data_IF_603261904898
#
_entry.id   IF_603261904898
#
_cell.length_a   1.000
_cell.length_b   1.000
_cell.length_c   1.000
_cell.angle_alpha   90.00
_cell.angle_beta   90.00
_cell.angle_gamma   90.00
#
_symmetry.space_group_name_H-M   'P 1'
#
loop_
_entity.id
_entity.type
_entity.pdbx_description
1 polymer ?
#
# COMPACT_ATOMS: atom_id res chain seq x y z
N UNK A 1 -6.74 7.76 -2.55
CA UNK A 1 -7.63 8.04 -3.65
C UNK A 1 -8.83 6.88 -3.34
N UNK A 2 -9.45 6.94 -3.26
CA UNK A 2 -11.28 6.17 -3.48
C UNK A 2 -10.97 5.07 -4.06
N UNK A 3 -11.29 3.56 -3.86
CA UNK A 3 -11.00 2.52 -4.53
C UNK A 3 -12.68 1.66 -4.69
N UNK A 4 -12.69 1.21 -5.69
CA UNK A 4 -14.44 0.17 -5.68
C UNK A 4 -14.08 -0.65 -5.29
N UNK A 5 -14.59 -1.48 -4.03
CA UNK A 5 -14.26 -2.21 -3.75
C UNK A 5 -14.96 -2.86 -2.33
N UNK A 6 -15.07 -4.26 -1.63
CA UNK A 6 -15.78 -4.62 -0.50
C UNK A 6 -14.94 -5.30 0.40
N UNK A 7 -14.05 -4.51 1.02
CA UNK A 7 -12.95 -5.28 2.40
C UNK A 7 -13.81 -5.87 3.19
N UNK A 8 -14.82 -5.34 3.34
CA UNK A 8 -16.13 -6.36 4.84
C UNK A 8 -16.57 -7.11 3.90
N UNK A 9 -16.35 -7.54 3.04
CA UNK A 9 -16.85 -9.06 2.35
C UNK A 9 -19.04 -8.69 2.20
N UNK A 10 -19.01 -7.41 1.87
CA UNK A 10 -20.32 -6.98 1.89
C UNK A 10 -20.82 -6.51 0.57
N UNK A 11 -21.40 -5.53 0.19
CA UNK A 11 -21.76 -4.88 -1.40
C UNK A 11 -20.50 -3.83 -1.29
N UNK A 12 -20.50 -4.05 -2.89
CA UNK A 12 -19.57 -3.35 -3.42
C UNK A 12 -19.68 -1.53 -3.63
N UNK A 13 -18.62 -0.49 -2.65
CA UNK A 13 -18.80 0.70 -2.50
C UNK A 13 -17.41 1.41 -2.53
N UNK A 14 -17.07 2.39 -3.10
CA UNK A 14 -16.02 3.27 -3.20
C UNK A 14 -15.74 3.74 -1.39
N UNK A 15 -14.06 3.17 -1.44
CA UNK A 15 -13.82 3.17 -0.19
C UNK A 15 -12.18 3.73 -0.25
N UNK A 16 -11.42 4.13 1.03
CA UNK A 16 -10.30 4.64 0.45
C UNK A 16 -9.31 3.66 0.82
N UNK A 17 -8.14 3.44 -0.32
CA UNK A 17 -7.21 2.85 -0.65
C UNK A 17 -5.89 3.04 -0.66
N UNK A 18 -5.19 2.93 -0.15
CA UNK A 18 -3.53 3.77 -0.33
C UNK A 18 -2.53 2.96 0.18
N UNK A 19 -1.10 3.48 0.83
CA UNK A 19 -0.01 2.26 1.04
C UNK A 19 0.68 3.40 2.37
N UNK A 20 1.65 2.78 2.97
CA UNK A 20 2.49 3.26 3.85
C UNK A 20 3.66 2.63 3.30
N UNK A 21 4.77 4.23 2.84
CA UNK A 21 6.24 3.82 3.08
C UNK A 21 6.92 3.25 4.34
N UNK A 22 7.07 2.37 4.41
CA UNK A 22 7.72 1.64 5.95
C UNK A 22 9.30 1.89 5.81
N UNK A 23 10.23 2.11 4.26
CA UNK A 23 11.34 2.08 4.02
C UNK A 23 11.78 2.60 2.65
N UNK A 24 12.20 3.52 2.36
CA UNK A 24 12.75 3.76 1.23
C UNK A 24 14.56 3.69 1.14
N UNK A 25 15.09 2.99 -0.07
CA UNK A 25 16.44 2.95 -0.26
C UNK A 25 16.88 3.38 -2.00
N UNK A 26 17.86 3.65 -1.76
CA UNK A 26 19.09 3.52 -3.11
C UNK A 26 19.34 2.38 -3.86
N UNK A 27 18.76 2.42 -5.25
CA UNK A 27 19.34 1.19 -5.96
C UNK A 27 19.62 2.08 -7.68
N UNK A 28 21.20 2.25 -7.81
CA UNK A 28 21.73 2.50 -9.31
C UNK A 28 21.65 4.25 -9.11
N UNK A 29 21.38 4.68 -7.69
CA UNK A 29 21.71 6.33 -7.99
C UNK A 29 20.00 6.97 -7.50
N UNK A 30 19.13 5.99 -7.46
CA UNK A 30 17.78 6.40 -7.28
C UNK A 30 17.13 6.28 -5.90
N UNK A 31 16.80 7.15 -5.42
CA UNK A 31 16.03 6.48 -3.64
C UNK A 31 14.53 6.55 -4.16
N UNK A 32 13.99 5.23 -4.49
CA UNK A 32 12.96 4.74 -3.84
C UNK A 32 11.94 4.13 -2.51
N UNK A 33 11.24 3.95 -2.37
CA UNK A 33 10.25 3.07 -1.76
C UNK A 33 10.17 1.39 -1.58
N UNK A 34 10.95 1.09 -0.41
CA UNK A 34 11.67 -0.40 -0.61
C UNK A 34 10.76 -1.20 0.48
N UNK A 35 9.85 -0.35 0.93
CA UNK A 35 8.76 -1.31 2.38
C UNK A 35 7.76 -0.39 1.86
N UNK A 36 6.37 -1.38 1.95
CA UNK A 36 5.24 -1.06 1.59
C UNK A 36 4.19 -1.73 2.40
N UNK A 37 3.45 -0.98 2.76
CA UNK A 37 2.02 -1.75 3.33
C UNK A 37 0.81 -0.77 2.78
N UNK A 38 0.31 -1.91 1.85
CA UNK A 38 -1.16 -1.77 1.10
C UNK A 38 -2.17 -1.95 1.41
N UNK A 39 -3.45 -1.28 1.51
CA UNK A 39 -4.72 -1.81 1.84
C UNK A 39 -5.81 -0.81 2.09
N UNK A 40 -6.97 -1.26 1.86
CA UNK A 40 -8.54 -0.36 2.47
C UNK A 40 -8.34 0.13 3.61
N UNK A 41 -9.15 1.37 3.86
CA UNK A 41 -9.26 2.26 5.05
C UNK A 41 -8.25 2.94 5.21
N UNK A 42 -7.39 3.27 4.02
CA UNK A 42 -6.34 4.10 4.16
C UNK A 42 -6.37 5.39 4.69
N UNK A 43 -5.76 6.19 5.64
CA UNK A 43 -6.35 7.35 6.63
C UNK A 43 -6.66 6.81 7.27
N UNK A 44 -6.80 5.48 7.74
CA UNK A 44 -8.03 5.33 9.28
C UNK A 44 -7.19 4.66 10.63
N UNK A 45 -7.54 3.97 11.22
CA UNK A 45 -6.90 3.15 11.95
C UNK A 45 -7.79 1.69 12.23
N UNK A 46 -8.34 1.32 11.08
CA UNK A 46 -9.01 0.39 10.33
C UNK A 46 -8.02 -0.46 9.23
N UNK A 47 -7.23 0.27 8.93
CA UNK A 47 -6.07 0.19 7.94
C UNK A 47 -5.27 -0.99 8.46
N UNK A 48 -4.30 -0.49 9.92
CA UNK A 48 -3.56 -0.83 10.09
C UNK A 48 -4.30 -2.70 10.88
N UNK A 49 -5.60 -2.39 11.43
CA UNK A 49 -6.06 -4.07 11.90
C UNK A 49 -6.83 -4.89 11.12
N UNK A 50 -7.20 -4.25 9.88
CA UNK A 50 -7.86 -5.15 9.17
C UNK A 50 -7.92 -4.85 7.25
N UNK A 51 -7.43 -3.69 7.34
CA UNK A 51 -7.57 -3.01 5.86
C UNK A 51 -6.23 -3.23 4.81
N UNK A 52 -5.40 -4.26 5.73
CA UNK A 52 -3.93 -4.39 4.97
C UNK A 52 -3.96 -5.81 4.02
N UNK A 53 -3.86 -5.13 2.62
CA UNK A 53 -4.54 -6.68 1.43
C UNK A 53 -2.96 -6.79 1.23
N UNK A 54 -1.97 -6.03 1.58
CA UNK A 54 -0.78 -6.69 1.29
C UNK A 54 0.18 -6.34 1.86
N UNK A 55 1.76 -6.63 1.48
CA UNK A 55 2.85 -6.04 1.92
C UNK A 55 4.22 -6.34 0.65
N UNK A 56 4.88 -5.72 0.49
CA UNK A 56 6.20 -5.89 -0.41
C UNK A 56 7.37 -5.35 0.51
N UNK A 57 8.19 -5.78 -0.11
CA UNK A 57 9.97 -5.55 -0.16
C UNK A 57 10.22 -5.44 -1.71
N UNK A 58 10.86 -4.61 -2.83
CA UNK A 58 11.51 -4.13 -3.33
C UNK A 58 13.01 -4.85 -3.07
N UNK A 59 13.38 -5.50 -3.28
CA UNK A 59 14.88 -6.36 -3.06
C UNK A 59 16.49 -5.82 -4.14
N UNK A 60 15.44 -5.48 -5.13
CA UNK A 60 16.44 -5.01 -6.42
C UNK A 60 15.66 -3.92 -7.37
N UNK A 61 16.08 -2.90 -7.40
CA UNK A 61 15.74 -1.68 -8.45
C UNK A 61 16.77 -1.49 -9.84
N UNK A 62 16.39 -1.36 -11.39
CA UNK A 62 16.87 -1.01 -12.19
C UNK A 62 16.57 -0.34 -13.29
N UNK A 63 16.68 0.96 -13.11
CA UNK A 63 16.14 2.21 -14.30
C UNK A 63 16.96 1.45 -15.79
N UNK A 64 16.07 1.51 -16.77
CA UNK A 64 16.44 1.46 -18.14
C UNK A 64 16.17 2.77 -18.87
#
# INVERSE_FOLDING_TARGET
MPRWGNPEGGEFHATDFGGIVEEERTFGGYTIPSKLRIGWYFGSDRFATEGEFFRCAIDDAVYR
#
